data_IF_568877603136
#
_entry.id   IF_568877603136
#
_cell.length_a   1.000
_cell.length_b   1.000
_cell.length_c   1.000
_cell.angle_alpha   90.00
_cell.angle_beta   90.00
_cell.angle_gamma   90.00
#
_symmetry.space_group_name_H-M   'P 1'
#
loop_
_entity.id
_entity.type
_entity.pdbx_description
1 polymer ?
#
# COMPACT_ATOMS: atom_id res chain seq x y z
N UNK A 1 41.16 43.95 10.82
CA UNK A 1 41.27 43.01 11.00
C UNK A 1 40.41 41.93 10.84
N UNK A 2 40.31 40.94 10.34
CA UNK A 2 39.92 39.55 10.77
C UNK A 2 39.05 39.51 10.80
N UNK A 3 37.67 39.57 10.47
CA UNK A 3 37.93 37.77 10.16
C UNK A 3 36.98 37.01 10.54
N UNK A 4 36.08 37.05 11.01
CA UNK A 4 35.15 35.56 11.28
C UNK A 4 33.93 35.55 10.70
N UNK A 5 34.41 34.70 9.30
CA UNK A 5 33.59 34.24 8.51
C UNK A 5 33.21 32.65 9.25
N UNK A 6 32.09 33.21 10.12
CA UNK A 6 31.25 31.83 10.74
C UNK A 6 30.71 31.38 9.35
N UNK A 7 31.30 30.20 8.69
CA UNK A 7 30.60 29.65 7.81
C UNK A 7 30.15 28.77 8.71
N UNK A 8 28.62 29.03 8.50
CA UNK A 8 27.38 28.21 9.06
C UNK A 8 27.09 27.06 8.17
N UNK A 9 27.58 26.10 7.94
CA UNK A 9 27.59 25.30 7.14
C UNK A 9 25.92 24.76 7.67
N UNK A 10 24.70 25.09 7.20
CA UNK A 10 23.54 24.98 7.09
C UNK A 10 23.45 23.00 6.88
N UNK A 11 23.95 22.62 7.69
CA UNK A 11 23.82 20.93 7.21
C UNK A 11 22.22 20.93 7.31
N UNK A 12 21.56 20.61 6.17
CA UNK A 12 20.49 20.48 5.30
C UNK A 12 20.25 19.46 5.53
N UNK A 13 20.09 18.33 7.03
CA UNK A 13 19.98 17.31 6.81
C UNK A 13 18.76 16.87 6.22
N UNK A 14 18.33 17.12 4.84
CA UNK A 14 17.16 16.76 4.59
C UNK A 14 16.77 14.89 4.63
N UNK A 15 15.29 14.83 5.14
CA UNK A 15 15.39 13.93 5.25
C UNK A 15 15.41 12.76 3.82
N UNK A 16 16.60 12.21 3.51
CA UNK A 16 17.21 11.35 2.70
C UNK A 16 15.73 9.95 2.46
N UNK A 17 14.66 10.45 1.82
CA UNK A 17 14.12 9.65 1.62
C UNK A 17 14.62 8.28 0.65
N UNK A 18 14.91 7.52 1.03
CA UNK A 18 15.03 6.28 0.19
C UNK A 18 14.52 5.89 -1.45
N UNK A 19 15.23 6.32 -2.21
CA UNK A 19 14.87 6.01 -3.54
C UNK A 19 14.04 4.75 -3.72
N UNK A 20 12.93 4.65 -4.26
CA UNK A 20 12.12 3.38 -4.49
C UNK A 20 12.92 2.35 -5.27
N UNK A 21 11.98 1.10 -4.63
CA UNK A 21 12.79 0.10 -5.55
C UNK A 21 12.67 -0.15 -6.52
N UNK A 22 13.71 -0.96 -7.15
CA UNK A 22 13.21 -1.32 -8.99
C UNK A 22 11.79 -2.02 -9.06
N UNK A 23 11.10 -2.38 -7.84
CA UNK A 23 10.04 -3.39 -8.41
C UNK A 23 8.71 -2.52 -7.90
N UNK A 24 8.62 -1.31 -7.08
CA UNK A 24 7.70 -0.01 -6.93
C UNK A 24 7.85 0.56 -8.37
N UNK A 25 8.68 1.22 -8.83
CA UNK A 25 8.75 1.73 -10.07
C UNK A 25 8.34 1.09 -11.10
N UNK A 26 8.75 -0.33 -11.33
CA UNK A 26 7.78 -1.50 -12.29
C UNK A 26 6.21 -1.74 -12.05
N UNK A 27 5.95 -1.68 -10.82
CA UNK A 27 4.49 -1.62 -10.06
C UNK A 27 3.86 -0.62 -10.83
N UNK A 28 4.39 1.09 -10.43
CA UNK A 28 3.56 1.99 -10.55
C UNK A 28 3.57 2.54 -11.96
N UNK A 29 4.24 1.48 -12.91
CA UNK A 29 4.00 1.57 -14.43
C UNK A 29 2.70 1.33 -14.72
N UNK A 30 1.19 0.63 -13.89
CA UNK A 30 0.19 -0.08 -14.01
C UNK A 30 0.21 -0.57 -15.63
N UNK A 31 1.43 -1.55 -16.21
CA UNK A 31 1.25 -2.34 -16.81
C UNK A 31 0.48 -3.45 -16.65
N UNK A 32 -0.52 -3.97 -17.62
CA UNK A 32 -0.96 -5.34 -17.65
C UNK A 32 -0.56 -6.33 -18.47
N UNK A 33 -0.85 -7.36 -17.31
CA UNK A 33 -0.28 -8.20 -17.45
C UNK A 33 -0.76 -9.80 -18.22
N UNK A 34 -0.06 -9.51 -19.68
CA UNK A 34 -0.95 -11.04 -20.59
C UNK A 34 -1.66 -12.15 -19.74
N UNK A 35 -2.79 -12.46 -20.05
CA UNK A 35 -3.44 -13.88 -19.10
C UNK A 35 -3.11 -13.48 -17.45
N UNK A 36 -3.18 -12.75 -16.93
CA UNK A 36 -3.33 -12.65 -15.36
C UNK A 36 -3.86 -11.02 -15.04
N UNK A 37 -4.18 -10.84 -13.45
CA UNK A 37 -4.71 -9.79 -13.40
C UNK A 37 -3.54 -9.47 -12.33
N UNK A 38 -3.77 -8.15 -11.97
CA UNK A 38 -2.83 -7.46 -10.80
C UNK A 38 -3.89 -6.61 -10.13
N UNK A 39 -4.07 -6.71 -8.74
CA UNK A 39 -4.69 -6.25 -7.83
C UNK A 39 -4.23 -5.53 -6.52
N UNK A 40 -3.96 -4.42 -6.61
CA UNK A 40 -3.38 -3.28 -5.42
C UNK A 40 -3.74 -2.75 -4.66
N UNK A 41 -3.49 -3.83 -3.53
CA UNK A 41 -3.98 -3.35 -1.87
C UNK A 41 -3.24 -2.06 -1.43
N UNK A 42 -3.98 -0.94 -0.92
CA UNK A 42 -3.43 0.24 -0.56
C UNK A 42 -4.03 0.72 0.55
N UNK A 43 -2.67 0.71 1.96
CA UNK A 43 -3.41 1.41 3.34
C UNK A 43 -3.46 2.76 3.52
N UNK A 44 -4.47 3.27 3.74
CA UNK A 44 -4.69 4.63 3.74
C UNK A 44 -3.77 5.10 4.55
N UNK A 45 -3.43 6.70 3.94
CA UNK A 45 -2.18 6.86 4.50
C UNK A 45 -2.49 7.81 5.75
N UNK A 46 -3.83 7.57 6.11
CA UNK A 46 -4.41 8.51 6.94
C UNK A 46 -4.62 8.13 8.59
N UNK A 47 -4.10 6.63 8.19
CA UNK A 47 -4.61 5.70 9.17
C UNK A 47 -3.75 5.43 10.27
N UNK A 48 -3.96 5.24 11.88
CA UNK A 48 -3.02 4.86 12.45
C UNK A 48 -1.88 4.08 11.99
N UNK A 49 -0.69 4.24 12.59
CA UNK A 49 0.59 3.53 12.50
C UNK A 49 1.05 2.42 12.57
N UNK A 50 0.03 1.54 12.84
CA UNK A 50 0.05 0.43 13.37
C UNK A 50 0.38 -0.94 12.37
N UNK A 51 0.79 -2.33 12.59
CA UNK A 51 0.92 -3.13 11.31
C UNK A 51 -0.42 -3.88 11.62
N UNK A 52 -1.13 -3.25 10.30
CA UNK A 52 -2.63 -4.38 9.79
C UNK A 52 -2.26 -5.28 8.87
N UNK A 53 -2.68 -6.62 9.79
CA UNK A 53 -2.44 -7.92 8.52
C UNK A 53 -3.58 -8.23 7.48
N UNK A 54 -3.26 -8.39 6.62
CA UNK A 54 -4.47 -9.20 5.63
C UNK A 54 -3.88 -10.49 4.89
N UNK A 55 -5.17 -11.57 4.77
CA UNK A 55 -4.92 -12.53 4.19
C UNK A 55 -5.60 -12.23 2.79
N UNK A 56 -4.27 -12.61 1.76
CA UNK A 56 -4.68 -12.95 0.56
C UNK A 56 -5.22 -14.12 0.00
N UNK A 57 -6.29 -14.53 -0.57
CA UNK A 57 -6.97 -15.99 -1.04
C UNK A 57 -6.76 -16.85 0.44
N UNK A 58 -6.17 -18.12 0.29
CA UNK A 58 -5.74 -19.11 1.06
C UNK A 58 -4.37 -19.54 1.23
N UNK A 59 -4.05 -18.86 2.51
CA UNK A 59 -2.43 -19.37 2.73
C UNK A 59 -1.81 -17.99 2.38
N UNK A 60 -1.70 -17.09 2.09
CA UNK A 60 -0.92 -15.92 1.91
C UNK A 60 -1.36 -14.66 3.13
N UNK A 61 -0.29 -14.45 3.81
CA UNK A 61 -0.82 -13.25 4.88
C UNK A 61 0.55 -12.35 4.43
N UNK A 62 0.01 -11.41 4.52
CA UNK A 62 0.66 -9.91 4.49
C UNK A 62 0.62 -8.85 5.57
N UNK A 63 1.43 -7.95 5.66
CA UNK A 63 1.16 -6.71 7.06
C UNK A 63 1.37 -5.22 6.50
N UNK A 64 0.27 -4.53 6.02
CA UNK A 64 0.63 -3.67 5.33
C UNK A 64 0.59 -2.33 6.92
N UNK A 65 1.46 -1.11 6.33
CA UNK A 65 2.04 -0.42 7.39
C UNK A 65 1.05 0.81 6.65
N UNK A 66 0.70 2.32 7.48
CA UNK A 66 0.30 3.31 7.11
C UNK A 66 1.50 3.89 5.75
N UNK A 67 0.70 3.97 4.50
CA UNK A 67 1.19 4.61 3.17
C UNK A 67 1.54 3.04 2.95
N UNK A 68 1.98 2.04 2.72
CA UNK A 68 2.37 0.97 2.27
C UNK A 68 1.02 0.05 1.17
N UNK A 69 1.42 -0.06 0.35
CA UNK A 69 0.96 -0.91 -0.92
C UNK A 69 1.16 -2.19 -0.92
N UNK A 70 0.44 -3.15 -1.46
CA UNK A 70 1.18 -4.59 -2.08
C UNK A 70 0.30 -5.35 -3.28
N UNK A 71 1.55 -5.24 -4.64
CA UNK A 71 0.87 -5.40 -5.73
C UNK A 71 0.81 -7.15 -5.48
N UNK A 72 -0.39 -7.82 -5.82
CA UNK A 72 -0.79 -8.80 -6.01
C UNK A 72 -1.53 -9.53 -7.38
N UNK A 73 -0.07 -10.18 -8.26
CA UNK A 73 -0.72 -10.92 -9.22
C UNK A 73 -1.56 -12.27 -9.44
N UNK A 74 -2.62 -11.99 -10.11
CA UNK A 74 -3.48 -13.44 -9.53
C UNK A 74 -3.82 -14.12 -10.87
N UNK A 75 -4.38 -15.19 -11.11
CA UNK A 75 -4.52 -15.67 -12.16
C UNK A 75 -6.32 -14.81 -13.03
N UNK A 76 -7.01 -15.26 -13.75
CA UNK A 76 -8.41 -14.61 -13.93
C UNK A 76 -9.35 -15.98 -12.67
N UNK A 77 -10.51 -15.44 -12.15
CA UNK A 77 -10.98 -16.04 -11.52
C UNK A 77 -11.58 -14.82 -9.85
N UNK A 78 -12.12 -16.07 -9.20
CA UNK A 78 -12.34 -15.29 -7.84
C UNK A 78 -11.62 -15.15 -6.88
N UNK A 79 -10.73 -13.71 -6.47
CA UNK A 79 -9.81 -13.57 -5.66
C UNK A 79 -10.50 -12.86 -4.17
N UNK A 80 -10.44 -13.17 -2.79
CA UNK A 80 -10.79 -13.08 -1.69
C UNK A 80 -9.94 -12.08 -0.74
N UNK A 81 -10.19 -10.73 -0.33
CA UNK A 81 -9.01 -10.73 0.57
C UNK A 81 -9.90 -9.95 2.08
N UNK A 82 -8.91 -10.43 3.28
CA UNK A 82 -9.81 -10.46 4.25
C UNK A 82 -8.56 -9.52 5.38
N UNK A 83 -9.48 -8.81 6.02
CA UNK A 83 -8.34 -8.21 7.40
C UNK A 83 -8.60 -9.43 8.48
N UNK A 84 -7.39 -9.13 9.23
CA UNK A 84 -7.07 -9.91 10.45
C UNK A 84 -7.52 -9.25 11.88
N UNK A 85 -7.80 -9.83 12.41
CA UNK A 85 -7.70 -8.93 13.64
C UNK A 85 -9.28 -8.98 14.92
N UNK A 86 -9.33 -8.28 15.13
CA UNK A 86 -10.77 -8.25 16.19
C UNK A 86 -12.27 -7.58 14.80
N UNK A 87 -11.82 -6.81 14.33
CA UNK A 87 -12.66 -6.62 13.21
C UNK A 87 -12.54 -7.30 11.81
N UNK A 88 -13.23 -7.76 11.36
CA UNK A 88 -13.34 -8.70 9.95
C UNK A 88 -13.82 -7.79 9.09
N UNK A 89 -12.99 -7.14 8.19
CA UNK A 89 -13.82 -6.97 6.42
C UNK A 89 -13.07 -8.03 5.61
N UNK A 90 -13.86 -8.29 4.40
CA UNK A 90 -13.80 -9.04 2.99
C UNK A 90 -13.82 -8.51 2.18
N UNK A 91 -13.44 -8.69 1.08
CA UNK A 91 -13.66 -8.33 -0.30
C UNK A 91 -13.89 -9.70 -0.83
N UNK A 92 -14.63 -9.58 -2.37
CA UNK A 92 -14.13 -10.34 -3.04
C UNK A 92 -13.76 -10.10 -4.46
N UNK A 93 -13.12 -10.16 -5.83
CA UNK A 93 -12.67 -9.65 -6.55
C UNK A 93 -13.25 -10.86 -7.72
N UNK A 94 -13.88 -10.75 -8.89
CA UNK A 94 -13.63 -11.59 -9.89
C UNK A 94 -12.47 -10.85 -11.17
N UNK A 95 -11.51 -11.12 -10.78
CA UNK A 95 -10.74 -10.99 -11.67
C UNK A 95 -10.41 -11.48 -12.89
N UNK A 96 -10.33 -10.67 -14.11
CA UNK A 96 -10.02 -10.93 -15.47
C UNK A 96 -9.32 -10.90 -15.94
N UNK A 97 -8.20 -11.15 -16.79
CA UNK A 97 -7.14 -11.28 -17.69
C UNK A 97 -7.20 -9.93 -18.24
N UNK A 98 -5.46 -9.35 -17.87
CA UNK A 98 -5.28 -8.12 -18.23
C UNK A 98 -5.72 -7.16 -17.87
N UNK A 99 -6.47 -6.60 -16.92
CA UNK A 99 -7.39 -6.14 -15.75
C UNK A 99 -6.30 -5.52 -14.53
N UNK A 100 -6.35 -4.52 -14.17
CA UNK A 100 -6.00 -3.73 -12.40
C UNK A 100 -7.08 -3.27 -12.02
N UNK A 101 -6.80 -3.95 -10.68
CA UNK A 101 -7.90 -3.70 -9.51
C UNK A 101 -7.10 -2.64 -8.32
N UNK A 102 -7.95 -1.69 -7.01
CA UNK A 102 -7.18 -1.17 -6.87
C UNK A 102 -7.89 -1.40 -5.66
N UNK A 103 -7.59 -1.73 -4.26
CA UNK A 103 -8.65 -1.61 -2.91
C UNK A 103 -7.76 -0.95 -2.12
N UNK A 104 -8.93 -0.42 -1.31
CA UNK A 104 -8.70 0.63 -0.36
C UNK A 104 -8.80 -0.34 0.97
N UNK A 105 -7.92 0.04 1.83
CA UNK A 105 -7.42 -0.55 3.14
C UNK A 105 -7.65 0.65 4.26
N UNK A 106 -8.67 0.74 4.57
CA UNK A 106 -8.63 1.39 5.96
C UNK A 106 -8.71 0.56 7.29
N UNK A 107 -8.03 1.27 8.14
CA UNK A 107 -7.37 0.56 9.53
C UNK A 107 -7.62 1.87 10.28
N UNK A 108 -8.72 1.18 11.60
CA UNK A 108 -9.02 2.45 12.57
C UNK A 108 -8.28 1.22 13.93
N UNK A 109 -7.42 1.89 14.67
CA UNK A 109 -6.74 1.17 16.01
C UNK A 109 -6.09 1.88 16.91
N UNK A 110 -5.37 1.48 18.11
CA UNK A 110 -4.36 2.03 18.54
C UNK A 110 -2.62 1.72 18.89
N UNK A 111 -1.90 2.11 19.39
CA UNK A 111 -1.10 1.42 20.24
C UNK A 111 -1.63 0.27 21.15
N UNK A 112 -2.00 0.52 21.90
CA UNK A 112 -2.80 0.07 23.04
C UNK A 112 -3.57 -1.56 22.71
N UNK A 113 -4.71 -1.64 21.29
CA UNK A 113 -5.47 -2.48 20.98
C UNK A 113 -5.11 -2.83 19.80
N UNK A 114 -4.34 -2.13 19.09
CA UNK A 114 -4.09 -2.81 17.65
C UNK A 114 -5.56 -2.07 16.58
N UNK A 115 -5.68 -2.92 16.03
CA UNK A 115 -6.48 -3.00 15.00
C UNK A 115 -8.03 -3.38 15.58
N UNK A 116 -8.70 -2.56 15.40
CA UNK A 116 -9.70 -1.81 16.07
C UNK A 116 -11.31 -1.79 15.28
N UNK A 117 -10.95 -1.50 13.92
CA UNK A 117 -12.03 -1.78 13.12
C UNK A 117 -11.23 -1.48 11.22
N UNK A 118 -11.52 -2.03 10.88
CA UNK A 118 -10.79 -2.43 9.13
C UNK A 118 -12.04 -2.61 8.16
N UNK A 119 -11.67 -1.49 7.06
CA UNK A 119 -12.55 -1.59 5.89
C UNK A 119 -11.98 -1.87 4.35
N UNK A 120 -12.12 -2.84 3.69
CA UNK A 120 -12.13 -2.81 2.04
C UNK A 120 -12.75 -2.57 1.22
N UNK A 121 -12.64 -1.77 0.27
CA UNK A 121 -13.30 -0.94 -0.43
C UNK A 121 -12.50 -1.19 -1.74
N UNK A 122 -13.64 -1.72 -3.27
CA UNK A 122 -13.14 -1.14 -4.66
C UNK A 122 -12.62 -0.15 -5.01
N UNK A 123 -11.64 0.55 -5.66
CA UNK A 123 -11.74 1.84 -6.14
C UNK A 123 -11.84 2.01 -7.50
N UNK A 124 -12.06 3.30 -7.89
CA UNK A 124 -11.76 2.92 -9.44
C UNK A 124 -10.52 3.39 -9.65
N UNK A 125 -9.85 3.38 -11.05
CA UNK A 125 -9.09 3.16 -11.82
C UNK A 125 -8.03 4.48 -11.18
N UNK A 126 -8.67 5.49 -11.61
CA UNK A 126 -7.66 7.14 -11.67
C UNK A 126 -7.46 7.35 -9.99
N UNK A 127 -8.38 6.82 -8.89
CA UNK A 127 -7.96 7.09 -7.68
C UNK A 127 -7.27 5.73 -6.89
N UNK A 128 -7.37 4.55 -7.41
CA UNK A 128 -6.26 3.94 -7.34
C UNK A 128 -4.88 4.42 -7.42
N UNK A 129 -4.98 4.52 -8.59
CA UNK A 129 -3.23 4.97 -9.06
C UNK A 129 -2.85 6.09 -8.71
N UNK A 130 -3.55 7.09 -8.29
CA UNK A 130 -3.33 8.48 -7.84
C UNK A 130 -2.63 8.00 -5.96
N UNK A 131 -3.37 7.47 -5.83
CA UNK A 131 -2.85 6.73 -3.95
C UNK A 131 -2.06 5.61 -4.37
N UNK A 132 -1.71 4.87 -4.95
CA UNK A 132 -0.59 3.90 -5.44
C UNK A 132 0.76 4.56 -5.62
N UNK A 133 0.56 5.87 -6.07
CA UNK A 133 1.88 6.58 -6.77
C UNK A 133 2.58 7.27 -5.81
N UNK A 134 1.54 7.85 -4.12
CA UNK A 134 1.81 8.61 -3.30
C UNK A 134 2.52 7.09 -2.48
N UNK A 135 2.04 6.07 -2.18
CA UNK A 135 2.46 4.92 -1.65
C UNK A 135 3.96 4.51 -1.84
N UNK A 136 4.47 3.43 -0.99
CA UNK A 136 5.75 2.84 -1.08
C UNK A 136 5.36 1.24 -1.19
N UNK A 137 5.86 0.37 -2.35
CA UNK A 137 5.67 -1.04 -2.34
C UNK A 137 5.83 -1.48 -1.11
N UNK A 138 5.47 -2.70 -0.11
CA UNK A 138 5.37 -3.88 0.60
C UNK A 138 6.75 -4.35 0.03
#
# INVERSE_FOLDING_TARGET
>A
MLWRYLIVAAVLAGCAQLPPSPQDIEAKKFESIPGKAAIYVVRDPMSVGIGAPLSLGQGTQITLFQGNYHRWVVEPGSHSIASIGVSTASITIQAQAGKIYFVYYRVDGNMRFGVVSSALELMDDQAGRALVRQAVLL
#
